data_IF_893300009489
#
_entry.id   IF_893300009489
#
_cell.length_a   1.000
_cell.length_b   1.000
_cell.length_c   1.000
_cell.angle_alpha   90.00
_cell.angle_beta   90.00
_cell.angle_gamma   90.00
#
_symmetry.space_group_name_H-M   'P 1'
#
loop_
_entity.id
_entity.type
_entity.pdbx_description
1 polymer ?
#
# COMPACT_ATOMS: atom_id res chain seq x y z
N UNK A 1 22.79 4.38 -5.05
CA UNK A 1 21.06 4.20 -5.59
C UNK A 1 21.38 3.65 -6.93
N UNK A 2 22.49 4.21 -7.65
CA UNK A 2 22.47 4.10 -9.02
C UNK A 2 22.58 2.56 -9.42
N UNK A 3 23.07 1.41 -8.63
CA UNK A 3 23.54 -0.20 -8.68
C UNK A 3 22.65 -0.76 -8.40
N UNK A 4 21.24 -0.38 -7.36
CA UNK A 4 20.23 -0.96 -7.49
C UNK A 4 19.31 -0.90 -8.56
N UNK A 5 19.36 0.30 -9.34
CA UNK A 5 18.35 0.47 -10.39
C UNK A 5 18.93 -0.43 -11.78
N UNK A 6 19.96 -1.02 -11.82
CA UNK A 6 20.63 -1.05 -12.88
C UNK A 6 20.57 -2.76 -12.87
N UNK A 7 20.72 -3.19 -11.62
CA UNK A 7 20.43 -4.90 -11.41
C UNK A 7 19.08 -5.19 -10.96
N UNK A 8 17.95 -4.15 -10.92
CA UNK A 8 16.67 -4.48 -10.98
C UNK A 8 16.46 -3.98 -12.46
N UNK A 9 16.30 -3.80 -12.89
CA UNK A 9 16.48 -3.61 -14.58
C UNK A 9 16.67 -4.61 -15.57
N UNK A 10 17.88 -5.06 -14.49
CA UNK A 10 18.25 -5.93 -15.54
C UNK A 10 17.81 -7.21 -15.55
N UNK A 11 17.29 -7.74 -13.49
CA UNK A 11 16.76 -8.61 -13.35
C UNK A 11 15.38 -8.95 -13.60
N UNK A 12 14.70 -7.92 -14.26
CA UNK A 12 12.94 -7.74 -14.75
C UNK A 12 13.25 -8.16 -16.22
N UNK A 13 14.52 -7.08 -16.76
CA UNK A 13 14.47 -7.51 -18.89
C UNK A 13 15.18 -9.08 -18.52
N UNK A 14 15.13 -10.04 -17.89
CA UNK A 14 15.53 -11.22 -18.08
C UNK A 14 14.09 -12.05 -18.22
N UNK A 15 13.10 -11.76 -17.87
CA UNK A 15 11.63 -12.18 -17.34
C UNK A 15 10.87 -11.66 -18.43
N UNK A 16 11.35 -11.18 -19.39
CA UNK A 16 10.45 -10.64 -20.76
C UNK A 16 9.22 -9.81 -21.02
N UNK A 17 8.85 -9.43 -19.37
CA UNK A 17 7.88 -8.26 -19.32
C UNK A 17 8.10 -7.24 -18.48
N UNK A 18 7.92 -6.05 -18.85
CA UNK A 18 7.83 -4.98 -17.81
C UNK A 18 7.23 -5.27 -16.77
N UNK A 19 7.38 -5.39 -15.51
CA UNK A 19 6.63 -5.70 -13.97
C UNK A 19 6.41 -3.98 -13.53
N UNK A 20 5.73 -4.37 -12.47
CA UNK A 20 5.33 -2.75 -11.87
C UNK A 20 6.80 -2.47 -11.19
N UNK A 21 7.30 -3.02 -10.92
CA UNK A 21 8.36 -2.16 -9.77
C UNK A 21 9.62 -1.78 -10.58
N UNK A 22 9.51 -2.32 -12.14
CA UNK A 22 10.61 -1.90 -12.88
C UNK A 22 10.00 -0.61 -13.21
N UNK A 23 8.80 -1.06 -14.05
CA UNK A 23 7.95 0.64 -14.63
C UNK A 23 8.14 1.63 -13.71
N UNK A 24 7.90 1.28 -12.33
CA UNK A 24 8.03 2.44 -11.07
C UNK A 24 9.40 2.79 -11.17
N UNK A 25 10.33 2.12 -10.93
CA UNK A 25 12.12 2.68 -10.55
C UNK A 25 12.15 3.66 -11.72
N UNK A 26 12.15 2.92 -13.24
CA UNK A 26 12.32 3.83 -14.29
C UNK A 26 11.69 5.13 -14.06
N UNK A 27 10.41 4.68 -13.80
CA UNK A 27 9.40 6.42 -13.49
C UNK A 27 9.90 7.25 -12.91
N UNK A 28 9.65 7.04 -11.84
CA UNK A 28 11.17 7.42 -10.36
C UNK A 28 12.25 8.38 -10.90
N UNK A 29 13.10 7.41 -11.63
CA UNK A 29 14.33 8.14 -12.38
C UNK A 29 14.32 9.11 -13.37
N UNK A 30 13.09 8.68 -14.10
CA UNK A 30 12.90 9.95 -15.32
C UNK A 30 12.66 10.79 -14.78
N UNK A 31 11.64 10.76 -13.37
CA UNK A 31 11.13 12.45 -13.25
C UNK A 31 11.87 12.80 -12.24
N UNK A 32 13.05 12.17 -11.60
CA UNK A 32 14.28 12.78 -11.62
C UNK A 32 15.29 13.89 -11.69
N UNK A 33 15.10 13.59 -13.28
CA UNK A 33 16.15 13.91 -13.68
C UNK A 33 15.86 14.94 -15.24
N UNK A 34 14.49 14.43 -15.67
CA UNK A 34 13.91 15.27 -16.67
C UNK A 34 13.46 17.11 -16.48
N UNK A 35 13.92 17.98 -17.41
CA UNK A 35 13.57 19.07 -16.82
C UNK A 35 12.24 19.27 -17.70
N UNK A 36 11.34 18.55 -17.83
CA UNK A 36 10.26 18.80 -18.39
C UNK A 36 9.21 17.67 -17.79
N UNK A 37 7.90 17.69 -18.55
CA UNK A 37 6.94 16.20 -18.53
C UNK A 37 7.20 15.14 -19.16
N UNK A 38 7.13 14.04 -17.80
CA UNK A 38 7.62 12.55 -17.82
C UNK A 38 6.29 11.99 -18.19
N UNK A 39 6.14 11.22 -19.41
CA UNK A 39 5.11 10.10 -19.44
C UNK A 39 5.38 8.70 -19.19
N UNK A 40 4.20 8.44 -18.32
CA UNK A 40 4.57 7.50 -17.42
C UNK A 40 4.40 5.89 -18.55
N UNK A 41 4.38 6.02 -19.79
CA UNK A 41 3.72 5.01 -20.34
C UNK A 41 3.41 3.64 -19.73
N UNK A 42 5.15 3.15 -19.84
CA UNK A 42 5.14 1.55 -19.15
C UNK A 42 4.44 1.51 -18.06
N UNK A 43 4.55 2.19 -17.07
CA UNK A 43 3.77 2.39 -15.69
C UNK A 43 2.15 1.81 -15.78
N UNK A 44 1.82 2.68 -17.05
CA UNK A 44 0.52 2.76 -17.51
C UNK A 44 0.04 1.30 -18.47
N UNK A 45 0.91 0.79 -18.74
CA UNK A 45 1.19 -0.63 -19.02
C UNK A 45 0.63 -1.83 -18.46
N UNK A 46 1.23 -1.59 -17.19
CA UNK A 46 1.23 -2.33 -16.03
C UNK A 46 -0.26 -2.45 -14.58
N UNK A 47 -0.89 -1.35 -14.92
CA UNK A 47 -2.02 -0.82 -14.35
C UNK A 47 -3.25 -2.02 -14.13
N UNK A 48 -2.64 -3.35 -15.36
CA UNK A 48 -3.45 -4.58 -15.13
C UNK A 48 -3.04 -5.65 -13.52
N UNK A 49 -1.70 -5.70 -13.93
CA UNK A 49 -0.39 -5.85 -12.59
C UNK A 49 -1.25 -5.26 -11.10
N UNK A 50 -1.63 -4.42 -11.09
CA UNK A 50 -2.49 -3.71 -9.64
C UNK A 50 -3.54 -4.10 -9.97
N UNK A 51 -4.50 -4.09 -10.37
CA UNK A 51 -6.03 -4.69 -10.27
C UNK A 51 -6.42 -4.86 -11.75
N UNK A 52 -7.11 -6.05 -12.08
CA UNK A 52 -7.82 -5.91 -13.25
C UNK A 52 -8.97 -5.22 -13.25
N UNK A 53 -9.51 -4.15 -12.52
CA UNK A 53 -11.00 -3.34 -12.76
C UNK A 53 -9.98 -2.15 -12.87
N UNK A 54 -8.80 -1.67 -12.70
CA UNK A 54 -7.80 -0.26 -13.12
C UNK A 54 -7.69 -0.20 -14.53
N UNK A 55 -8.90 0.14 -14.93
CA UNK A 55 -8.51 0.63 -16.95
C UNK A 55 -8.13 2.32 -17.26
N UNK A 56 -7.42 1.82 -18.10
CA UNK A 56 -6.97 3.07 -18.91
C UNK A 56 -8.29 4.05 -19.30
N UNK A 57 -7.90 5.27 -18.79
CA UNK A 57 -8.73 6.13 -19.99
C UNK A 57 -10.33 6.16 -18.84
N UNK A 58 -10.21 5.94 -18.34
CA UNK A 58 -11.25 5.54 -16.97
C UNK A 58 -11.21 5.83 -15.69
N UNK A 59 -11.92 7.22 -15.01
CA UNK A 59 -11.63 7.27 -13.48
C UNK A 59 -11.92 6.48 -12.97
N UNK A 60 -10.76 6.47 -11.55
CA UNK A 60 -11.09 5.47 -10.59
C UNK A 60 -10.58 6.14 -9.10
N UNK A 61 -11.14 6.01 -8.15
CA UNK A 61 -11.23 5.84 -6.76
C UNK A 61 -8.99 6.16 -6.95
N UNK A 62 -8.91 6.93 -6.06
CA UNK A 62 -7.19 6.84 -6.10
C UNK A 62 -6.71 6.42 -4.91
N UNK A 63 -7.65 6.66 -3.79
CA UNK A 63 -6.99 5.36 -2.58
C UNK A 63 -7.10 4.14 -2.73
N UNK A 64 -8.42 3.39 -3.35
CA UNK A 64 -8.22 1.85 -3.92
C UNK A 64 -6.83 1.64 -4.76
N UNK A 65 -6.67 2.76 -5.72
CA UNK A 65 -5.58 2.70 -6.65
C UNK A 65 -4.08 2.50 -5.67
N UNK A 66 -4.00 3.99 -4.87
CA UNK A 66 -2.62 3.52 -4.06
C UNK A 66 -2.71 2.29 -3.22
N UNK A 67 -4.10 1.85 -2.31
CA UNK A 67 -3.85 0.70 -1.50
C UNK A 67 -3.40 -0.80 -2.44
N UNK A 68 -4.16 -0.65 -3.63
CA UNK A 68 -3.53 -1.73 -4.46
C UNK A 68 -1.94 -1.66 -4.74
N UNK A 69 -1.77 -0.49 -5.57
CA UNK A 69 -0.46 -0.27 -5.71
C UNK A 69 0.88 -0.79 -4.34
N UNK A 70 0.66 -0.27 -3.73
CA UNK A 70 1.35 -0.34 -2.53
C UNK A 70 1.90 -1.63 -1.85
N UNK A 71 0.02 -2.52 -2.10
CA UNK A 71 0.38 -4.17 -1.88
C UNK A 71 1.32 -4.41 -2.85
N UNK A 72 1.04 -4.22 -4.10
CA UNK A 72 1.60 -5.18 -5.09
C UNK A 72 2.98 -4.98 -5.20
N UNK A 73 3.26 -3.68 -5.28
CA UNK A 73 4.95 -3.20 -5.11
C UNK A 73 5.14 -3.49 -3.86
N UNK A 74 4.98 -3.74 -3.04
CA UNK A 74 5.64 -4.17 -1.37
C UNK A 74 5.85 -5.89 -2.00
N UNK A 75 4.87 -6.37 -2.84
CA UNK A 75 5.00 -8.34 -2.39
C UNK A 75 5.69 -8.52 -3.88
N UNK A 76 5.71 -7.70 -4.59
CA UNK A 76 6.77 -7.76 -5.94
C UNK A 76 8.24 -7.76 -5.26
N UNK A 77 8.58 -6.70 -4.66
CA UNK A 77 10.05 -6.31 -4.38
C UNK A 77 10.07 -7.95 -3.65
N UNK A 78 9.88 -7.61 -2.27
CA UNK A 78 10.08 -8.79 -1.73
C UNK A 78 9.88 -10.29 -2.45
N UNK A 79 9.26 -10.54 -2.88
CA UNK A 79 9.39 -11.82 -3.84
C UNK A 79 10.76 -11.90 -4.74
N UNK A 80 11.42 -10.49 -5.49
CA UNK A 80 12.08 -10.13 -5.99
C UNK A 80 13.50 -10.75 -5.15
N UNK A 81 13.58 -10.42 -3.75
CA UNK A 81 14.69 -10.03 -2.90
C UNK A 81 14.91 -11.68 -2.40
N UNK A 82 13.48 -12.77 -2.13
CA UNK A 82 13.59 -13.90 -2.07
C UNK A 82 14.30 -14.63 -3.27
N UNK A 83 13.81 -14.27 -4.57
CA UNK A 83 14.09 -15.32 -5.61
C UNK A 83 15.39 -14.48 -5.68
N UNK A 84 15.99 -13.71 -5.30
CA UNK A 84 17.81 -12.67 -5.50
C UNK A 84 18.01 -12.09 -6.37
N UNK A 85 16.81 -11.60 -7.03
CA UNK A 85 16.91 -10.68 -8.19
C UNK A 85 17.14 -9.54 -7.27
N UNK A 86 17.12 -9.24 -7.23
CA UNK A 86 17.35 -8.10 -5.48
C UNK A 86 18.16 -8.56 -5.07
N UNK A 87 19.46 -8.06 -4.30
CA UNK A 87 20.05 -8.14 -3.31
C UNK A 87 19.67 -8.11 -1.82
N UNK A 88 20.28 -8.68 -1.00
CA UNK A 88 19.29 -8.87 0.31
C UNK A 88 19.95 -7.73 1.09
N UNK A 89 20.73 -7.20 0.84
CA UNK A 89 21.42 -5.88 1.35
C UNK A 89 21.00 -4.72 0.97
N UNK A 90 19.90 -4.77 -0.15
CA UNK A 90 18.51 -3.99 -0.49
C UNK A 90 17.82 -3.87 0.20
N UNK A 91 17.94 -2.51 1.30
CA UNK A 91 16.86 -2.12 1.94
C UNK A 91 15.30 -1.80 1.61
N UNK A 92 14.47 -2.61 1.57
CA UNK A 92 13.61 -2.64 1.18
C UNK A 92 12.22 -1.71 2.57
N UNK A 93 12.62 -1.58 3.29
CA UNK A 93 11.72 -0.83 4.51
C UNK A 93 11.02 0.52 3.99
N UNK A 94 11.42 1.40 3.02
CA UNK A 94 10.66 2.31 2.76
C UNK A 94 9.67 2.00 1.88
N UNK A 95 9.47 0.56 1.68
CA UNK A 95 8.04 0.38 0.95
C UNK A 95 7.14 -0.02 2.10
N UNK A 96 7.49 -0.09 3.41
CA UNK A 96 6.46 -0.36 4.68
C UNK A 96 6.27 1.13 5.24
N UNK A 97 7.16 1.97 4.68
CA UNK A 97 6.71 3.68 5.14
C UNK A 97 5.12 3.95 4.94
N UNK A 98 4.59 3.57 3.72
CA UNK A 98 2.65 3.79 3.64
C UNK A 98 2.30 2.87 4.75
N UNK A 99 2.43 2.33 5.16
CA UNK A 99 1.29 1.14 6.24
C UNK A 99 1.51 1.91 7.38
N UNK A 100 0.44 1.04 8.16
CA UNK A 100 0.53 1.52 9.61
C UNK A 100 -0.48 0.61 10.06
N UNK A 101 -0.35 0.11 11.81
CA UNK A 101 -0.77 -0.85 12.33
C UNK A 101 -2.16 -0.58 12.77
N UNK A 102 -3.35 -0.72 12.39
CA UNK A 102 -4.74 -0.59 13.36
C UNK A 102 -4.51 -1.61 14.32
N UNK A 103 -4.76 -1.52 15.48
CA UNK A 103 -5.54 -2.37 16.27
C UNK A 103 -6.78 -2.08 16.66
N UNK A 104 -8.00 -3.16 16.60
CA UNK A 104 -9.49 -3.33 17.09
C UNK A 104 -8.95 -3.96 18.15
N UNK A 105 -9.87 -3.08 19.51
CA UNK A 105 -9.78 -4.20 20.30
C UNK A 105 -11.84 -4.38 20.96
N UNK A 106 -12.17 -5.36 21.79
CA UNK A 106 -13.62 -5.34 21.47
C UNK A 106 -13.22 -6.28 22.99
N UNK A 107 -14.05 -5.27 24.00
CA UNK A 107 -14.04 -5.38 25.08
C UNK A 107 -15.58 -6.36 25.73
N UNK A 108 -15.36 -7.07 26.64
CA UNK A 108 -16.64 -7.72 26.85
C UNK A 108 -17.08 -7.24 28.13
N UNK A 109 -18.75 -6.39 28.10
CA UNK A 109 -18.84 -6.13 29.18
C UNK A 109 -19.49 -7.00 30.31
N UNK A 110 -19.64 -8.02 30.02
CA UNK A 110 -20.03 -9.08 31.03
C UNK A 110 -19.05 -9.47 31.64
N UNK A 111 -17.87 -9.33 31.26
CA UNK A 111 -16.43 -10.58 32.24
C UNK A 111 -14.92 -9.82 32.23
N UNK A 112 -15.01 -8.22 31.73
CA UNK A 112 -13.86 -7.53 30.90
C UNK A 112 -12.68 -8.18 30.21
N UNK A 113 -13.03 -9.29 29.58
CA UNK A 113 -11.93 -9.96 28.94
C UNK A 113 -11.64 -9.08 27.22
N UNK A 114 -10.65 -8.72 27.19
CA UNK A 114 -10.23 -8.05 26.26
C UNK A 114 -9.84 -9.14 24.75
N UNK A 115 -10.24 -8.89 23.77
CA UNK A 115 -9.77 -9.30 22.39
C UNK A 115 -9.71 -8.15 21.63
N UNK A 116 -7.85 -8.67 20.74
CA UNK A 116 -7.65 -7.54 19.85
C UNK A 116 -6.80 -8.42 18.86
N UNK A 117 -7.42 -7.31 17.73
CA UNK A 117 -7.14 -7.73 16.49
C UNK A 117 -6.21 -7.25 16.35
N UNK A 118 -4.84 -6.67 14.79
CA UNK A 118 -3.99 -5.80 14.50
C UNK A 118 -4.77 -6.51 12.68
N UNK A 119 -4.47 -5.26 12.42
CA UNK A 119 -4.35 -5.02 10.70
C UNK A 119 -3.03 -4.01 10.27
N UNK A 120 -2.69 -4.53 9.10
CA UNK A 120 -1.64 -3.42 8.55
C UNK A 120 -2.23 -3.02 7.51
N UNK A 121 -2.85 -1.19 7.41
CA UNK A 121 -3.45 -0.74 6.56
C UNK A 121 -2.66 0.51 5.84
N UNK A 122 -3.55 1.43 4.87
CA UNK A 122 -2.27 1.93 3.80
C UNK A 122 -3.30 3.03 3.92
N UNK A 123 -4.60 3.27 4.20
CA UNK A 123 -5.56 4.39 4.27
C UNK A 123 -6.85 4.45 5.46
N UNK A 124 -6.70 5.09 6.26
CA UNK A 124 -7.59 5.74 7.61
C UNK A 124 -8.74 5.91 7.00
N UNK A 125 -9.92 5.34 6.56
CA UNK A 125 -11.19 6.46 6.14
C UNK A 125 -11.74 6.89 7.26
N UNK A 126 -11.91 8.46 7.07
CA UNK A 126 -12.91 9.31 7.83
C UNK A 126 -13.95 9.67 7.55
N UNK A 127 -15.06 9.61 8.12
CA UNK A 127 -16.15 10.30 7.93
C UNK A 127 -16.59 11.72 8.14
N UNK A 128 -16.14 12.24 7.11
CA UNK A 128 -15.73 13.82 6.92
C UNK A 128 -17.01 14.65 7.23
N UNK A 129 -17.59 14.73 8.32
CA UNK A 129 -18.93 15.90 8.06
C UNK A 129 -18.09 17.78 8.12
N UNK A 130 -19.31 18.59 7.76
CA UNK A 130 -18.99 19.82 7.46
C UNK A 130 -18.39 20.99 8.71
N UNK A 131 -18.10 21.67 9.56
CA UNK A 131 -17.37 22.29 10.28
C UNK A 131 -16.25 21.78 11.66
N UNK A 132 -15.89 20.20 11.17
CA UNK A 132 -14.94 19.54 12.12
C UNK A 132 -13.55 19.38 11.59
N UNK A 133 -12.70 19.31 12.56
CA UNK A 133 -11.29 19.14 12.42
C UNK A 133 -10.80 17.80 12.23
N UNK A 134 -9.60 17.85 11.74
CA UNK A 134 -9.06 16.36 10.89
C UNK A 134 -8.93 15.81 12.70
N UNK A 135 -8.41 16.48 14.06
CA UNK A 135 -8.40 16.07 14.68
C UNK A 135 -10.01 15.41 15.16
N UNK A 136 -10.81 16.29 15.25
CA UNK A 136 -11.83 15.52 15.88
C UNK A 136 -12.34 14.58 15.17
N UNK A 137 -12.25 14.10 13.93
CA UNK A 137 -12.12 13.00 13.31
C UNK A 137 -11.74 11.91 13.59
N UNK A 138 -10.25 12.09 13.66
CA UNK A 138 -9.44 10.92 14.15
C UNK A 138 -9.97 10.42 15.85
N UNK A 139 -10.35 11.40 16.77
CA UNK A 139 -11.10 11.08 18.01
C UNK A 139 -12.56 10.43 18.17
N UNK A 140 -13.24 10.87 17.36
CA UNK A 140 -14.20 9.81 16.74
C UNK A 140 -13.94 8.38 16.17
N UNK A 141 -12.96 8.22 15.48
CA UNK A 141 -12.41 7.07 14.76
C UNK A 141 -11.90 6.17 15.94
N UNK A 142 -11.54 6.79 17.24
CA UNK A 142 -10.73 5.87 18.09
C UNK A 142 -11.88 5.63 19.34
N UNK A 143 -12.96 6.25 19.27
CA UNK A 143 -13.60 6.49 20.71
C UNK A 143 -14.60 4.85 20.86
N UNK A 144 -14.66 4.67 21.55
CA UNK A 144 -15.39 3.41 21.99
C UNK A 144 -16.40 3.27 21.15
N UNK A 145 -16.89 2.06 20.90
CA UNK A 145 -18.68 1.78 20.15
C UNK A 145 -19.25 0.90 20.67
N UNK A 146 -20.72 1.05 21.90
CA UNK A 146 -21.09 -0.67 21.27
C UNK A 146 -21.26 -1.38 20.32
N UNK A 147 -21.01 -2.42 20.73
CA UNK A 147 -21.60 -2.97 19.68
C UNK A 147 -22.84 -3.74 19.54
N UNK A 148 -23.39 -3.07 18.32
CA UNK A 148 -25.27 -4.00 18.01
C UNK A 148 -25.64 -4.63 17.95
N UNK A 149 -24.37 -6.31 17.93
CA UNK A 149 -24.54 -7.50 17.79
C UNK A 149 -23.88 -8.26 18.96
N UNK A 150 -24.40 -9.14 19.11
CA UNK A 150 -23.92 -9.75 20.16
C UNK A 150 -21.99 -10.45 19.66
N UNK A 151 -21.48 -10.02 20.54
CA UNK A 151 -19.63 -10.64 20.46
C UNK A 151 -19.56 -11.52 21.34
N UNK A 152 -19.22 -13.13 20.29
CA UNK A 152 -19.17 -14.62 21.28
C UNK A 152 -17.77 -14.10 21.98
N UNK A 153 -17.93 -14.32 23.21
CA UNK A 153 -16.99 -13.87 23.90
C UNK A 153 -16.12 -15.62 24.47
N UNK A 154 -14.63 -15.92 23.86
CA UNK A 154 -14.81 -17.20 24.29
C UNK A 154 -14.36 -17.69 25.53
N UNK A 155 -14.87 -17.26 26.34
CA UNK A 155 -14.54 -17.79 28.08
C UNK A 155 -15.53 -19.14 28.11
#
# INVERSE_FOLDING_TARGET
MTVISVLVQISCMSLGQMCLLCSTLNFVNAYKTAPGTVHPATLVSCLPQISSQIQKGQQQCAAEFFQEYCRVLGNTASQYQTQQLIPASCNLSFLQSFFFELRSEVMCSSCDNITSNTTMETILPLHITKGCTVQSFLKDYSNPVELESSYYCSR
#
